data_IF_767571949033
#
_entry.id   IF_767571949033
#
_cell.length_a   1.000
_cell.length_b   1.000
_cell.length_c   1.000
_cell.angle_alpha   90.00
_cell.angle_beta   90.00
_cell.angle_gamma   90.00
#
_symmetry.space_group_name_H-M   'P 1'
#
loop_
_entity.id
_entity.type
_entity.pdbx_description
1 polymer ?
#
# COMPACT_ATOMS: atom_id res chain seq x y z
N UNK A 1 9.12 -17.92 -14.31
CA UNK A 1 8.33 -17.95 -12.85
C UNK A 1 8.81 -16.34 -13.11
N UNK A 2 8.21 -15.63 -12.28
CA UNK A 2 8.09 -14.42 -11.91
C UNK A 2 8.54 -13.88 -11.06
N UNK A 3 9.48 -13.28 -10.79
CA UNK A 3 10.09 -12.91 -9.63
C UNK A 3 9.61 -12.20 -8.40
N UNK A 4 8.62 -11.57 -8.67
CA UNK A 4 8.11 -10.72 -7.92
C UNK A 4 6.79 -11.08 -6.99
N UNK A 5 6.44 -10.32 -5.62
CA UNK A 5 5.09 -10.86 -5.44
C UNK A 5 4.24 -9.38 -5.33
N UNK A 6 2.90 -9.23 -4.95
CA UNK A 6 2.02 -7.94 -4.76
C UNK A 6 2.18 -8.63 -2.91
N UNK A 7 2.43 -7.55 -3.17
CA UNK A 7 2.49 -7.34 -1.42
C UNK A 7 1.41 -6.36 -0.98
N UNK A 8 0.90 -5.79 0.35
CA UNK A 8 -0.14 -4.97 0.62
C UNK A 8 0.49 -4.12 2.05
N UNK A 9 0.09 -3.36 2.36
CA UNK A 9 -0.09 -2.57 3.78
C UNK A 9 -1.36 -1.98 4.50
N UNK A 10 -1.74 -2.55 4.75
CA UNK A 10 -3.23 -1.89 5.57
C UNK A 10 -3.03 -1.35 6.86
N UNK A 11 -3.85 -0.29 7.03
CA UNK A 11 -3.99 0.37 8.88
C UNK A 11 -5.61 0.67 8.70
N UNK A 12 -6.00 0.63 9.69
CA UNK A 12 -7.37 0.43 10.32
C UNK A 12 -7.49 2.16 10.78
N UNK A 13 -8.20 2.67 9.75
CA UNK A 13 -8.34 4.29 10.00
C UNK A 13 -9.92 4.33 10.84
N UNK A 14 -10.34 5.28 11.54
CA UNK A 14 -11.66 5.61 11.76
C UNK A 14 -12.00 6.65 10.09
N UNK A 15 -14.01 6.42 10.43
CA UNK A 15 -14.06 6.80 9.13
C UNK A 15 -13.85 8.65 9.38
N UNK A 16 -13.75 8.87 10.98
CA UNK A 16 -13.56 10.80 10.90
C UNK A 16 -12.31 10.84 10.29
N UNK A 17 -11.33 10.23 9.87
CA UNK A 17 -10.07 10.56 9.64
C UNK A 17 -10.27 11.22 8.26
N UNK A 18 -8.79 12.09 8.03
CA UNK A 18 -8.74 12.64 7.12
C UNK A 18 -8.16 11.55 5.83
N UNK A 19 -9.13 11.30 4.56
CA UNK A 19 -9.19 10.20 4.14
C UNK A 19 -8.13 10.45 3.14
N UNK A 20 -8.07 11.65 2.51
CA UNK A 20 -7.18 12.61 1.46
C UNK A 20 -5.46 12.33 2.21
N UNK A 21 -5.57 12.79 3.81
CA UNK A 21 -3.92 13.12 4.20
C UNK A 21 -3.53 11.40 4.13
N UNK A 22 -4.42 10.61 4.71
CA UNK A 22 -3.88 8.96 4.77
C UNK A 22 -3.61 8.60 3.57
N UNK A 23 -4.41 8.44 2.60
CA UNK A 23 -4.03 7.82 1.09
C UNK A 23 -2.97 8.49 0.52
N UNK A 24 -2.75 10.03 0.42
CA UNK A 24 -1.48 10.44 0.16
C UNK A 24 -0.25 10.61 0.92
N UNK A 25 -0.49 10.29 2.44
CA UNK A 25 1.14 9.99 2.73
C UNK A 25 1.15 8.43 2.71
N UNK A 26 0.37 7.66 2.52
CA UNK A 26 0.91 6.13 2.53
C UNK A 26 1.44 6.06 0.58
N UNK A 27 0.59 6.82 0.13
CA UNK A 27 1.08 6.69 -1.69
C UNK A 27 2.59 7.47 -1.61
N UNK A 28 2.78 8.39 -1.47
CA UNK A 28 3.99 9.40 -1.36
C UNK A 28 5.49 8.21 -0.86
N UNK A 29 4.78 7.84 0.75
CA UNK A 29 6.14 6.93 1.08
C UNK A 29 6.43 6.07 0.18
N UNK A 30 5.44 5.03 -0.65
CA UNK A 30 5.59 4.06 -1.02
C UNK A 30 6.42 4.71 -2.20
N UNK A 31 5.98 5.27 -3.02
CA UNK A 31 6.38 6.23 -4.22
C UNK A 31 8.16 6.54 -3.94
N UNK A 32 8.15 7.08 -2.90
CA UNK A 32 9.55 7.65 -2.58
C UNK A 32 10.29 6.43 -2.32
N UNK A 33 10.40 5.46 -1.46
CA UNK A 33 10.75 4.02 -1.15
C UNK A 33 10.93 3.08 -2.51
N UNK A 34 9.81 2.64 -3.30
CA UNK A 34 9.54 1.64 -4.30
C UNK A 34 9.21 2.39 -5.47
N UNK A 35 8.74 3.34 -5.79
CA UNK A 35 8.79 3.93 -7.38
C UNK A 35 9.27 3.62 -8.39
N UNK A 36 10.48 3.69 -8.55
CA UNK A 36 11.38 3.64 -9.83
C UNK A 36 11.44 2.03 -9.65
N UNK A 37 11.47 1.25 -8.73
CA UNK A 37 11.83 -0.46 -8.75
C UNK A 37 10.63 -0.91 -9.04
N UNK A 38 9.31 -0.16 -8.74
CA UNK A 38 8.25 -0.91 -8.93
C UNK A 38 7.96 -0.72 -10.40
N UNK A 39 8.27 0.03 -10.88
CA UNK A 39 8.09 0.98 -12.19
C UNK A 39 9.02 -0.58 -13.12
N UNK A 40 10.12 -0.42 -12.80
CA UNK A 40 10.50 -1.59 -13.51
C UNK A 40 10.06 -3.27 -13.73
N UNK A 41 9.53 -3.11 -12.25
CA UNK A 41 9.09 -4.72 -12.03
C UNK A 41 7.77 -5.21 -12.62
N UNK A 42 6.90 -3.56 -12.93
CA UNK A 42 5.86 -4.11 -13.38
C UNK A 42 5.98 -3.86 -15.24
N UNK A 43 6.97 -3.55 -15.54
CA UNK A 43 7.58 -3.43 -16.81
C UNK A 43 7.89 -4.75 -17.30
N UNK A 44 9.02 -5.82 -16.48
CA UNK A 44 8.90 -7.08 -16.45
C UNK A 44 7.33 -7.85 -16.58
N UNK A 45 6.75 -7.52 -15.60
CA UNK A 45 5.57 -8.11 -15.16
C UNK A 45 4.31 -8.67 -16.59
N UNK A 46 4.95 -7.04 -16.81
CA UNK A 46 3.87 -6.80 -18.47
C UNK A 46 4.67 -7.51 -19.49
N UNK A 47 5.60 -7.62 -19.68
CA UNK A 47 6.71 -8.58 -20.69
C UNK A 47 6.03 -9.50 -20.60
N UNK A 48 5.92 -10.38 -19.12
CA UNK A 48 5.41 -11.66 -18.97
C UNK A 48 4.14 -12.10 -19.36
N UNK A 49 3.56 -11.16 -19.16
CA UNK A 49 2.32 -11.54 -19.59
C UNK A 49 1.90 -11.32 -21.57
N UNK A 50 2.60 -10.82 -21.84
CA UNK A 50 2.46 -10.23 -23.15
C UNK A 50 2.80 -11.90 -23.93
N UNK A 51 3.70 -12.46 -23.21
CA UNK A 51 3.86 -14.10 -23.61
C UNK A 51 3.10 -15.10 -23.35
N UNK A 52 2.01 -14.53 -23.05
CA UNK A 52 1.37 -15.97 -22.38
C UNK A 52 -0.20 -15.08 -22.79
N UNK A 53 -0.90 -16.83 -23.49
CA UNK A 53 -2.71 -16.17 -24.60
C UNK A 53 -3.21 -16.05 -23.13
N UNK A 54 -3.10 -15.34 -22.46
CA UNK A 54 -4.29 -14.52 -21.38
C UNK A 54 -4.49 -13.04 -21.54
N UNK A 55 -5.89 -12.49 -21.32
CA UNK A 55 -6.23 -11.52 -21.33
C UNK A 55 -5.15 -10.46 -20.75
N UNK A 56 -4.81 -9.43 -21.27
CA UNK A 56 -3.77 -8.19 -20.08
C UNK A 56 -4.75 -7.81 -19.36
N UNK A 57 -4.11 -7.98 -17.84
CA UNK A 57 -4.52 -7.43 -16.59
C UNK A 57 -4.35 -6.28 -16.72
N UNK A 58 -4.64 -5.35 -15.93
CA UNK A 58 -4.73 -3.63 -15.95
C UNK A 58 -2.87 -3.91 -14.90
N UNK A 59 -1.83 -3.55 -15.03
CA UNK A 59 -0.98 -3.40 -13.96
C UNK A 59 -0.71 -2.42 -13.67
N UNK A 60 -0.95 -1.63 -12.03
CA UNK A 60 -0.76 -0.36 -12.08
C UNK A 60 0.77 -0.15 -11.58
N UNK A 61 1.41 0.79 -12.33
CA UNK A 61 3.09 1.43 -12.73
C UNK A 61 3.27 2.07 -11.45
N UNK A 62 2.45 1.92 -10.25
CA UNK A 62 3.02 2.68 -9.29
C UNK A 62 1.91 2.80 -8.05
N UNK A 63 2.55 2.28 -7.12
CA UNK A 63 1.64 1.95 -5.30
C UNK A 63 0.23 2.54 -5.64
N UNK A 64 -0.66 1.98 -5.22
CA UNK A 64 -2.24 3.09 -5.37
C UNK A 64 -2.82 2.47 -3.81
N UNK A 65 -3.29 3.32 -3.48
CA UNK A 65 -4.14 3.31 -2.23
C UNK A 65 -5.47 2.98 -2.49
N UNK A 66 -6.08 2.04 -1.40
CA UNK A 66 -7.56 1.85 -1.71
C UNK A 66 -8.21 1.77 -0.47
N UNK A 67 -9.48 1.59 -0.42
CA UNK A 67 -10.06 2.18 1.09
C UNK A 67 -11.03 0.96 1.13
N UNK A 68 -11.39 0.07 2.10
CA UNK A 68 -12.64 -0.54 2.05
C UNK A 68 -13.53 -0.42 3.30
N UNK A 69 -14.53 -0.99 3.87
CA UNK A 69 -15.05 -0.41 4.70
C UNK A 69 -14.91 -2.03 5.21
N UNK A 70 -14.36 -1.51 6.70
CA UNK A 70 -14.39 -2.97 7.17
C UNK A 70 -14.92 -2.85 8.57
N UNK A 71 -15.56 -2.01 9.51
CA UNK A 71 -16.32 -2.36 10.23
C UNK A 71 -17.57 -1.42 11.02
N UNK A 72 -17.94 -1.42 12.03
CA UNK A 72 -19.01 0.15 12.18
C UNK A 72 -18.01 1.38 12.54
N UNK A 73 -17.22 1.23 12.36
CA UNK A 73 -16.26 2.48 12.82
C UNK A 73 -15.38 2.84 12.33
N UNK A 74 -14.84 1.95 11.72
CA UNK A 74 -13.11 2.22 10.62
C UNK A 74 -13.32 1.91 8.97
N UNK A 75 -12.50 2.26 8.47
CA UNK A 75 -12.24 1.70 7.39
C UNK A 75 -10.81 0.70 7.06
N UNK A 76 -10.47 -0.23 6.16
CA UNK A 76 -9.03 -0.47 5.85
C UNK A 76 -8.14 0.56 4.59
N UNK A 77 -7.09 1.33 4.86
CA UNK A 77 -6.81 1.71 4.35
C UNK A 77 -5.53 0.98 3.59
N UNK A 78 -5.46 0.61 2.28
CA UNK A 78 -4.43 -0.48 2.21
C UNK A 78 -3.82 -0.01 0.80
N UNK A 79 -2.74 0.16 0.93
CA UNK A 79 -1.48 0.18 -0.30
C UNK A 79 -1.17 -1.07 -0.91
N UNK A 80 -1.05 -0.98 -2.41
CA UNK A 80 -0.20 -2.55 -2.77
C UNK A 80 0.84 -2.03 -3.51
N UNK A 81 1.48 -3.19 -3.55
CA UNK A 81 2.81 -2.71 -4.36
C UNK A 81 3.52 -4.11 -4.36
N UNK A 82 4.54 -4.02 -5.58
CA UNK A 82 5.51 -5.18 -6.14
C UNK A 82 6.87 -5.32 -5.68
N UNK A 83 7.29 -6.20 -5.12
CA UNK A 83 8.17 -6.53 -4.12
C UNK A 83 8.64 -8.06 -4.23
N UNK A 84 10.06 -8.12 -4.39
CA UNK A 84 10.83 -9.14 -4.59
C UNK A 84 10.47 -10.38 -2.78
N UNK A 85 10.07 -11.38 -2.90
CA UNK A 85 10.04 -12.24 -2.11
C UNK A 85 10.78 -12.11 -0.68
N UNK A 86 12.28 -12.10 -1.26
CA UNK A 86 13.01 -12.00 0.08
C UNK A 86 13.23 -10.88 0.68
N UNK A 87 12.79 -9.66 0.12
CA UNK A 87 12.61 -8.68 0.64
C UNK A 87 11.36 -7.98 1.16
N UNK A 88 10.33 -8.66 1.06
CA UNK A 88 9.20 -8.20 1.28
C UNK A 88 8.95 -8.06 2.90
N UNK A 89 9.43 -8.72 3.68
CA UNK A 89 9.44 -8.35 5.04
C UNK A 89 9.91 -7.17 5.31
N UNK A 90 11.33 -7.04 5.17
CA UNK A 90 12.08 -5.90 5.52
C UNK A 90 11.56 -4.64 4.74
N UNK A 91 11.13 -4.80 3.79
CA UNK A 91 9.96 -3.60 2.92
C UNK A 91 9.35 -3.38 3.96
N UNK A 92 8.22 -4.40 3.81
CA UNK A 92 7.42 -3.77 4.63
C UNK A 92 7.46 -3.71 5.55
N UNK A 93 8.09 -3.70 6.68
CA UNK A 93 8.45 -3.08 8.14
C UNK A 93 9.21 -1.80 7.87
N UNK A 94 10.06 -1.74 6.85
CA UNK A 94 10.47 -0.22 6.47
C UNK A 94 9.10 0.65 6.12
N UNK A 95 8.41 0.29 5.11
CA UNK A 95 7.35 1.40 4.75
C UNK A 95 5.98 1.46 6.45
N UNK A 96 5.88 0.49 7.11
CA UNK A 96 4.90 0.32 7.62
C UNK A 96 5.70 1.72 8.85
N UNK A 97 6.99 2.06 8.85
CA UNK A 97 7.31 2.68 10.13
C UNK A 97 7.16 4.06 10.07
N UNK A 98 7.66 3.78 8.31
CA UNK A 98 7.62 5.87 7.84
C UNK A 98 6.45 6.35 7.99
N UNK A 99 5.06 5.07 7.45
CA UNK A 99 4.18 5.78 7.41
C UNK A 99 3.29 5.61 8.33
N UNK A 100 3.81 4.72 9.59
CA UNK A 100 2.76 5.33 11.43
C UNK A 100 3.58 6.70 11.58
N UNK A 101 5.22 6.94 11.27
CA UNK A 101 5.74 8.12 11.63
C UNK A 101 5.35 9.60 11.21
N UNK A 102 4.30 9.71 10.29
CA UNK A 102 3.81 10.48 8.93
C UNK A 102 2.83 10.91 9.75
N UNK A 103 1.98 9.33 9.79
CA UNK A 103 0.12 9.72 10.41
C UNK A 103 0.25 10.03 11.94
N UNK A 104 0.62 9.97 12.74
CA UNK A 104 0.89 10.10 14.06
C UNK A 104 1.89 11.58 14.24
N UNK A 105 2.38 11.91 13.51
CA UNK A 105 2.83 13.52 13.07
C UNK A 105 1.59 14.45 12.97
N UNK A 106 0.40 13.94 12.87
CA UNK A 106 -0.59 14.56 12.52
C UNK A 106 -1.84 13.47 13.21
N UNK A 107 -1.95 13.88 14.56
CA UNK A 107 -2.90 13.04 15.27
C UNK A 107 -5.00 13.44 15.03
N UNK A 108 -4.57 14.74 14.64
CA UNK A 108 -6.24 15.13 14.30
C UNK A 108 -6.83 14.65 13.01
N UNK A 109 -5.86 14.24 11.91
CA UNK A 109 -5.64 13.87 10.53
C UNK A 109 -6.01 12.44 10.45
N UNK A 110 -5.23 11.58 11.06
CA UNK A 110 -5.41 10.32 11.37
C UNK A 110 -6.04 9.69 12.82
N UNK A 111 -6.90 9.40 12.22
CA UNK A 111 -7.76 8.79 13.73
C UNK A 111 -7.76 7.25 13.33
N UNK A 112 -7.12 6.42 14.43
CA UNK A 112 -7.00 4.96 14.50
C UNK A 112 -8.37 4.50 15.49
N UNK A 113 -8.84 3.58 15.25
CA UNK A 113 -10.17 3.21 15.89
C UNK A 113 -8.85 2.21 17.14
N UNK A 114 -10.14 2.45 18.36
CA UNK A 114 -9.42 2.48 19.83
C UNK A 114 -10.22 0.66 20.31
N UNK A 115 -9.86 0.09 20.84
CA UNK A 115 -10.06 -1.22 21.90
C UNK A 115 -11.49 -0.80 22.00
N UNK A 116 -12.54 -2.30 22.42
CA UNK A 116 -13.44 -2.12 22.98
C UNK A 116 -13.36 -1.68 24.40
N UNK A 117 -12.01 -1.68 25.29
CA UNK A 117 -11.72 -1.29 26.35
C UNK A 117 -11.92 0.45 26.74
N UNK A 118 -12.16 0.69 25.48
CA UNK A 118 -12.10 2.91 25.47
C UNK A 118 -13.56 2.70 26.67
#
# INVERSE_FOLDING_TARGET
LFPYIWNEIKFNVAYESDLDFVAQTMREIAEEELGEAMLERVRTYTELLAETPVDQLQVMEKPTVIFRVNGNTWLDAIVRYLVRPREAGRIKTRLIRKMLMRLNAEPDRTLFPKTNAR
#
